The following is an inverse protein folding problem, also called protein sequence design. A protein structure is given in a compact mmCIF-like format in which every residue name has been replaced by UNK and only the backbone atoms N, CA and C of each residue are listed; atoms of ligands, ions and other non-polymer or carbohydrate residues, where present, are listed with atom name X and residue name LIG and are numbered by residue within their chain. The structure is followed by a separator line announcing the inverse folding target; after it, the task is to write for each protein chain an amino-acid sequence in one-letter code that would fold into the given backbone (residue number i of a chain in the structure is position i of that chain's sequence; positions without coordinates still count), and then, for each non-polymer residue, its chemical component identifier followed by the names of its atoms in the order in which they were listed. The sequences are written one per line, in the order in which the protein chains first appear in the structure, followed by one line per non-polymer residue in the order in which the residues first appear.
data_IF_040102303626
#
_entry.id   IF_040102303626
#
_cell.length_a   1.000
_cell.length_b   1.000
_cell.length_c   1.000
_cell.angle_alpha   90.00
_cell.angle_beta   90.00
_cell.angle_gamma   90.00
#
_symmetry.space_group_name_H-M   'P 1'
#
loop_
_entity.id
_entity.type
_entity.pdbx_description
1 polymer ?
#
# COMPACT_ATOMS: atom_id res chain seq x y z
N UNK A 1 3.02 2.87 -21.48
CA UNK A 1 1.87 3.53 -22.25
C UNK A 1 1.38 4.55 -21.47
N UNK A 2 2.15 5.67 -21.61
CA UNK A 2 1.72 6.90 -20.91
C UNK A 2 0.83 7.78 -21.27
N UNK A 3 0.35 7.80 -22.62
CA UNK A 3 -0.01 8.64 -23.28
C UNK A 3 -1.22 8.17 -23.27
N UNK A 4 -1.86 6.84 -23.26
CA UNK A 4 -2.88 6.16 -22.67
C UNK A 4 -3.77 6.55 -21.45
N UNK A 5 -2.62 6.15 -20.43
CA UNK A 5 -2.37 6.45 -19.17
C UNK A 5 -2.67 7.90 -18.31
N UNK A 6 -2.51 8.95 -19.13
CA UNK A 6 -2.39 10.39 -18.15
C UNK A 6 -3.39 10.96 -17.53
N UNK A 7 -4.73 9.89 -17.10
CA UNK A 7 -5.55 10.29 -16.66
C UNK A 7 -6.90 10.63 -16.57
N UNK A 8 -6.74 11.31 -18.24
CA UNK A 8 -8.37 12.10 -18.90
C UNK A 8 -9.11 10.89 -19.58
N UNK A 9 -10.30 10.60 -19.41
CA UNK A 9 -11.37 9.82 -19.88
C UNK A 9 -12.17 10.27 -21.24
N UNK A 10 -11.67 11.87 -21.08
CA UNK A 10 -12.01 12.57 -22.79
C UNK A 10 -10.72 13.33 -23.33
N UNK A 11 -10.33 12.06 -24.10
CA UNK A 11 -9.42 12.34 -25.24
C UNK A 11 -9.62 13.78 -26.39
N UNK A 12 -8.78 14.73 -25.71
CA UNK A 12 -8.76 15.86 -26.41
C UNK A 12 -7.79 16.09 -28.37
N UNK A 13 -8.08 16.97 -28.78
CA UNK A 13 -7.64 17.37 -30.15
C UNK A 13 -6.41 17.16 -30.14
N UNK A 14 -5.71 17.89 -28.51
CA UNK A 14 -4.42 18.27 -28.37
C UNK A 14 -3.81 16.65 -28.39
N UNK A 15 -4.20 15.50 -27.55
CA UNK A 15 -3.50 14.29 -27.18
C UNK A 15 -3.55 13.66 -28.37
N UNK A 16 -4.80 13.78 -29.65
CA UNK A 16 -3.99 13.47 -30.49
C UNK A 16 -2.98 13.60 -31.51
N UNK A 17 -2.54 14.96 -31.32
CA UNK A 17 -1.37 15.55 -31.75
C UNK A 17 -0.51 15.23 -31.01
N UNK A 18 -0.61 14.97 -29.36
CA UNK A 18 0.65 14.22 -28.52
C UNK A 18 1.19 12.83 -29.12
N UNK A 19 -0.09 12.50 -29.78
CA UNK A 19 0.07 10.42 -29.81
C UNK A 19 1.07 10.79 -31.35
N UNK A 20 0.43 11.48 -32.33
CA UNK A 20 0.90 11.34 -33.76
C UNK A 20 2.98 11.68 -33.33
N UNK A 21 2.86 13.05 -32.74
CA UNK A 21 4.39 13.78 -32.55
C UNK A 21 5.16 13.25 -31.57
N UNK A 22 4.88 12.73 -30.56
CA UNK A 22 5.88 12.51 -29.54
C UNK A 22 5.50 10.77 -28.88
N UNK A 23 4.50 10.11 -30.14
CA UNK A 23 4.96 8.23 -30.17
C UNK A 23 4.98 7.71 -31.12
N UNK A 24 4.17 7.85 -31.96
CA UNK A 24 4.27 7.67 -33.35
C UNK A 24 5.49 8.13 -34.27
N UNK A 25 5.75 9.34 -34.29
CA UNK A 25 6.81 9.64 -35.21
C UNK A 25 8.49 9.89 -33.82
N UNK A 26 8.35 9.23 -32.94
CA UNK A 26 9.19 9.00 -32.28
C UNK A 26 10.20 7.79 -33.18
N UNK A 27 11.71 8.71 -33.24
CA UNK A 27 12.62 7.66 -33.96
C UNK A 27 12.80 6.23 -33.72
N UNK A 28 12.95 5.82 -32.30
CA UNK A 28 12.73 4.73 -31.55
C UNK A 28 11.53 3.57 -31.92
N UNK A 29 10.43 4.08 -32.36
CA UNK A 29 8.78 3.49 -32.31
C UNK A 29 9.25 3.16 -33.92
N UNK A 30 8.97 1.91 -33.60
CA UNK A 30 8.50 0.87 -35.18
C UNK A 30 6.95 0.54 -35.28
N UNK A 31 6.27 1.20 -36.54
CA UNK A 31 5.03 1.38 -36.95
C UNK A 31 4.98 -0.52 -37.29
N UNK A 32 5.57 -0.71 -37.34
CA UNK A 32 5.79 -2.53 -37.56
C UNK A 32 5.57 -3.15 -36.48
N UNK A 33 5.18 -2.82 -35.48
CA UNK A 33 4.84 -3.12 -34.00
C UNK A 33 3.15 -2.84 -33.30
N UNK A 34 2.87 -2.03 -34.43
CA UNK A 34 1.44 -1.99 -33.92
C UNK A 34 0.91 -2.93 -34.71
N UNK A 35 1.10 -3.84 -35.48
CA UNK A 35 0.42 -4.82 -36.60
C UNK A 35 -0.02 -6.16 -35.48
N UNK A 36 -1.37 -5.92 -35.59
CA UNK A 36 -2.26 -6.98 -34.87
C UNK A 36 -2.22 -6.79 -33.72
N UNK A 37 -1.75 -5.15 -32.99
CA UNK A 37 -2.08 -4.89 -31.78
C UNK A 37 -3.43 -4.47 -30.86
N UNK A 38 -3.50 -5.61 -30.03
CA UNK A 38 -4.87 -4.88 -29.06
C UNK A 38 -4.60 -5.44 -27.96
N UNK A 39 -5.54 -4.17 -27.51
CA UNK A 39 -5.29 -3.30 -25.81
C UNK A 39 -5.30 -4.71 -24.99
N UNK A 40 -5.65 -5.69 -25.09
CA UNK A 40 -6.02 -6.95 -24.32
C UNK A 40 -4.69 -7.30 -24.03
N UNK A 41 -4.36 -7.66 -25.48
CA UNK A 41 -3.01 -8.70 -25.43
C UNK A 41 -1.67 -7.20 -24.67
N UNK A 42 -1.43 -6.46 -24.87
CA UNK A 42 -0.70 -5.16 -24.68
C UNK A 42 -0.88 -5.24 -22.73
N UNK A 43 -2.19 -5.52 -22.01
CA UNK A 43 -2.22 -5.59 -21.10
C UNK A 43 -1.85 -6.81 -20.08
N UNK A 44 -1.93 -7.84 -21.25
CA UNK A 44 -0.93 -9.51 -20.64
C UNK A 44 0.01 -9.11 -20.87
N UNK A 45 0.53 -8.53 -21.48
CA UNK A 45 1.90 -8.90 -21.53
C UNK A 45 2.27 -7.69 -20.57
N UNK A 46 2.18 -6.77 -20.44
CA UNK A 46 2.30 -5.99 -19.14
C UNK A 46 2.21 -6.96 -17.79
N UNK A 47 1.30 -7.55 -17.87
CA UNK A 47 0.75 -8.54 -16.19
C UNK A 47 1.93 -9.02 -16.23
N UNK A 48 2.31 -9.86 -17.18
CA UNK A 48 3.77 -11.07 -17.38
C UNK A 48 4.57 -9.95 -16.69
N UNK A 49 4.84 -8.84 -17.37
CA UNK A 49 6.47 -8.53 -17.11
C UNK A 49 6.49 -8.16 -15.53
N UNK A 50 5.40 -7.47 -14.98
CA UNK A 50 4.97 -6.78 -13.48
C UNK A 50 5.38 -7.97 -12.75
N UNK A 51 4.96 -9.05 -13.10
CA UNK A 51 5.14 -10.53 -12.30
C UNK A 51 6.29 -10.83 -12.19
N UNK A 52 7.45 -10.88 -13.58
CA UNK A 52 8.44 -10.60 -13.59
C UNK A 52 9.57 -9.70 -13.03
N UNK A 53 8.95 -8.45 -12.96
CA UNK A 53 9.83 -7.32 -12.30
C UNK A 53 9.50 -7.42 -10.80
N UNK A 54 8.79 -8.13 -10.43
CA UNK A 54 8.74 -8.32 -8.97
C UNK A 54 8.27 -9.29 -8.53
N UNK A 55 9.61 -9.90 -8.06
CA UNK A 55 10.23 -11.26 -7.47
C UNK A 55 9.06 -11.83 -6.21
N UNK A 56 8.72 -10.61 -5.44
CA UNK A 56 8.30 -10.76 -4.08
C UNK A 56 6.73 -10.83 -4.35
N UNK A 57 6.33 -10.70 -5.57
CA UNK A 57 4.75 -11.18 -5.92
C UNK A 57 4.46 -12.98 -5.91
N UNK A 58 5.72 -13.42 -6.05
CA UNK A 58 5.88 -15.10 -6.21
C UNK A 58 5.84 -15.49 -4.24
N UNK A 59 6.09 -14.45 -3.66
CA UNK A 59 5.87 -14.81 -2.14
C UNK A 59 4.28 -15.03 -1.68
N UNK A 60 3.37 -14.46 -2.33
CA UNK A 60 1.85 -14.47 -2.39
C UNK A 60 1.14 -15.65 -2.74
N UNK A 61 0.40 -16.20 -1.97
CA UNK A 61 -0.67 -17.33 -2.36
C UNK A 61 -1.83 -16.77 -2.95
N UNK A 62 -2.13 -17.41 -3.55
CA UNK A 62 -3.69 -17.16 -4.72
C UNK A 62 -4.49 -18.01 -3.72
N UNK A 63 -5.62 -17.68 -3.76
CA UNK A 63 -7.24 -17.64 -3.11
C UNK A 63 -8.17 -17.25 -3.43
N UNK A 64 -9.31 -18.31 -4.11
CA UNK A 64 -10.79 -17.71 -3.77
C UNK A 64 -11.43 -17.09 -2.75
N UNK A 65 -12.10 -15.95 -2.56
CA UNK A 65 -12.73 -15.55 -1.62
C UNK A 65 -13.58 -15.41 -1.92
N UNK A 66 -15.15 -15.85 -1.50
CA UNK A 66 -16.77 -15.77 -1.39
C UNK A 66 -17.27 -15.03 -0.18
N UNK A 67 -17.32 -13.16 -0.43
CA UNK A 67 -17.49 -12.51 0.14
C UNK A 67 -19.11 -12.39 0.34
N UNK A 68 -20.01 -12.69 1.50
CA UNK A 68 -21.36 -12.47 1.70
C UNK A 68 -21.73 -10.66 1.35
N UNK A 69 -22.38 -9.97 0.78
CA UNK A 69 -22.53 -8.65 0.53
C UNK A 69 -24.05 -8.50 0.79
N UNK A 70 -23.90 -7.77 1.80
CA UNK A 70 -25.27 -7.63 2.76
C UNK A 70 -25.97 -6.67 1.74
N UNK A 71 -27.59 -6.71 1.49
CA UNK A 71 -28.56 -5.94 0.09
C UNK A 71 -28.77 -4.58 0.76
N UNK A 72 -28.39 -4.54 2.65
CA UNK A 72 -29.04 -2.90 2.98
C UNK A 72 -30.41 -3.04 3.32
N UNK A 73 -31.35 -4.15 3.34
CA UNK A 73 -32.65 -4.05 3.20
C UNK A 73 -32.63 -5.55 4.09
N UNK A 74 -33.19 -5.46 5.58
CA UNK A 74 -33.74 -6.55 6.30
C UNK A 74 -34.43 -7.39 5.80
N UNK A 75 -35.05 -7.55 5.25
CA UNK A 75 -35.82 -9.01 4.39
C UNK A 75 -35.22 -9.18 3.09
N UNK A 76 -33.90 -9.10 2.57
CA UNK A 76 -33.36 -9.45 1.65
C UNK A 76 -32.08 -10.13 1.83
N UNK A 77 -31.69 -11.64 1.95
CA UNK A 77 -30.48 -12.81 2.41
C UNK A 77 -29.38 -11.73 1.38
N UNK A 78 -28.25 -12.28 2.27
CA UNK A 78 -27.32 -11.92 1.84
C UNK A 78 -26.56 -12.16 0.28
N UNK A 79 -25.89 -11.60 -0.48
CA UNK A 79 -25.40 -12.49 -1.82
C UNK A 79 -24.52 -12.64 -2.02
N UNK A 80 -24.02 -13.89 -2.28
CA UNK A 80 -22.20 -14.00 -2.16
C UNK A 80 -21.83 -13.57 -3.51
N UNK A 81 -20.87 -12.89 -3.51
CA UNK A 81 -19.63 -12.58 -4.79
C UNK A 81 -18.45 -12.89 -4.66
N UNK A 82 -18.23 -13.86 -5.32
CA UNK A 82 -17.00 -14.35 -5.74
C UNK A 82 -15.96 -13.69 -6.39
N UNK A 83 -14.64 -13.66 -5.55
CA UNK A 83 -13.35 -12.71 -5.96
C UNK A 83 -12.62 -13.48 -6.04
N UNK A 84 -12.17 -14.14 -7.59
CA UNK A 84 -11.49 -15.24 -8.11
C UNK A 84 -9.94 -14.58 -8.20
N UNK A 85 -8.74 -15.35 -7.39
CA UNK A 85 -7.39 -14.81 -8.11
C UNK A 85 -6.53 -13.88 -7.13
N UNK A 86 -7.79 -13.94 -5.82
CA UNK A 86 -7.08 -13.00 -4.98
C UNK A 86 -5.31 -13.66 -4.03
N UNK A 87 -4.90 -12.64 -4.08
CA UNK A 87 -3.19 -12.44 -4.03
C UNK A 87 -3.32 -12.41 -2.42
N UNK A 88 -2.90 -13.03 -1.79
CA UNK A 88 -2.34 -12.58 -0.49
C UNK A 88 -1.11 -13.53 0.36
N UNK A 89 -0.70 -12.81 1.62
CA UNK A 89 0.39 -13.57 2.27
C UNK A 89 -0.04 -13.41 3.78
N UNK A 90 0.38 -14.60 4.16
CA UNK A 90 0.16 -14.78 5.88
C UNK A 90 0.98 -14.15 6.56
N UNK A 91 0.29 -13.06 7.16
CA UNK A 91 0.51 -11.84 8.41
C UNK A 91 1.96 -12.57 8.94
N UNK A 92 1.74 -13.66 9.19
CA UNK A 92 2.89 -14.30 10.22
C UNK A 92 4.49 -14.49 9.10
N UNK A 93 4.32 -14.79 7.89
CA UNK A 93 4.94 -15.04 6.92
C UNK A 93 6.17 -13.36 6.82
N UNK A 94 5.00 -12.58 6.65
CA UNK A 94 5.38 -11.10 6.81
C UNK A 94 6.25 -10.61 7.71
N UNK A 95 6.04 -11.13 8.97
CA UNK A 95 6.37 -10.67 9.90
C UNK A 95 7.84 -11.63 9.91
N UNK A 96 7.82 -12.75 9.96
CA UNK A 96 9.12 -13.29 9.74
C UNK A 96 10.28 -12.86 8.52
N UNK A 97 9.53 -12.64 7.79
CA UNK A 97 10.59 -12.16 6.78
C UNK A 97 10.63 -10.69 6.95
N UNK A 98 10.48 -10.18 7.59
CA UNK A 98 10.89 -8.96 8.19
C UNK A 98 11.97 -8.95 9.01
N UNK A 99 11.35 -9.79 10.06
CA UNK A 99 12.91 -10.25 11.66
C UNK A 99 14.33 -11.11 10.11
N UNK A 100 14.22 -11.51 9.61
CA UNK A 100 14.79 -12.18 8.72
C UNK A 100 15.88 -11.13 7.91
N UNK A 101 15.48 -9.88 7.55
CA UNK A 101 16.10 -8.85 6.98
C UNK A 101 17.32 -8.26 7.31
N UNK A 102 18.33 -7.89 7.42
CA UNK A 102 19.45 -7.78 7.94
C UNK A 102 19.15 -6.13 8.62
N UNK A 103 18.23 -5.12 8.36
CA UNK A 103 17.68 -3.86 8.89
C UNK A 103 17.17 -4.32 9.77
N UNK A 104 16.74 -5.33 10.37
CA UNK A 104 15.56 -5.76 11.68
C UNK A 104 16.31 -5.53 12.66
N UNK A 105 17.71 -5.48 12.46
CA UNK A 105 18.75 -5.51 13.91
C UNK A 105 18.72 -3.90 14.37
N UNK A 106 18.26 -2.68 13.64
CA UNK A 106 17.77 -1.54 13.85
C UNK A 106 16.33 -1.34 13.85
N UNK A 107 15.46 -2.43 14.28
CA UNK A 107 13.98 -2.07 14.43
C UNK A 107 14.22 -2.12 16.20
N UNK A 108 13.11 -1.07 16.14
CA UNK A 108 13.05 -0.10 17.90
C UNK A 108 11.53 -1.66 18.42
N UNK A 109 11.91 -1.82 18.81
CA UNK A 109 10.78 -3.44 19.59
C UNK A 109 10.59 -2.49 20.64
N UNK A 110 11.24 -2.13 21.50
CA UNK A 110 10.86 -1.08 22.70
C UNK A 110 10.57 0.07 22.72
N UNK A 111 9.26 0.65 23.40
CA UNK A 111 9.55 2.06 23.54
C UNK A 111 10.52 3.33 23.70
N UNK A 112 10.87 4.84 22.93
CA UNK A 112 11.58 5.07 23.19
C UNK A 112 11.35 6.39 23.05
N UNK A 113 12.26 7.51 23.55
CA UNK A 113 11.59 8.72 23.29
C UNK A 113 12.64 9.56 22.08
N UNK A 114 11.82 9.76 21.24
CA UNK A 114 11.98 10.38 19.86
C UNK A 114 12.35 12.33 20.13
N UNK A 115 14.09 12.31 19.99
CA UNK A 115 14.19 13.98 20.03
C UNK A 115 14.60 14.56 18.52
N UNK A 116 14.14 15.31 18.67
CA UNK A 116 14.91 16.36 16.65
C UNK A 116 15.66 17.72 17.39
N UNK A 117 16.42 17.32 16.87
CA UNK A 117 17.31 18.53 16.89
C UNK A 117 17.23 19.55 16.31
N UNK A 118 17.29 20.70 16.39
CA UNK A 118 16.92 21.84 15.72
C UNK A 118 18.24 22.30 14.97
N UNK A 119 18.09 22.58 13.87
CA UNK A 119 19.18 22.94 13.29
C UNK A 119 19.86 24.14 13.47
N UNK A 120 18.70 25.25 14.15
CA UNK A 120 19.48 26.56 14.02
C UNK A 120 19.72 26.63 15.94
N UNK A 121 19.11 26.50 16.85
CA UNK A 121 19.49 26.74 18.03
C UNK A 121 20.13 25.10 18.71
N UNK A 122 20.54 24.11 18.01
CA UNK A 122 20.95 22.87 18.47
C UNK A 122 20.53 22.21 19.94
N UNK A 123 19.22 22.92 19.93
CA UNK A 123 18.53 22.40 21.00
C UNK A 123 17.82 20.90 20.69
N UNK A 124 17.69 19.90 21.70
CA UNK A 124 17.20 18.84 21.68
C UNK A 124 15.17 18.69 21.71
N UNK A 125 14.46 18.79 21.01
CA UNK A 125 13.21 19.09 21.10
C UNK A 125 12.84 17.72 21.39
N UNK A 126 11.88 16.93 21.64
CA UNK A 126 10.98 16.15 22.35
C UNK A 126 10.05 16.18 20.81
N UNK A 127 9.88 14.91 19.84
CA UNK A 127 9.02 15.51 19.00
C UNK A 127 7.64 14.24 19.50
N UNK A 128 6.57 14.95 19.41
CA UNK A 128 5.30 14.45 19.46
C UNK A 128 4.50 13.64 18.45
N UNK A 129 5.53 12.49 18.19
CA UNK A 129 4.80 11.16 16.91
C UNK A 129 3.17 10.91 17.57
N UNK A 130 2.27 10.69 17.11
CA UNK A 130 0.85 10.43 17.57
C UNK A 130 1.04 8.72 18.32
N UNK A 131 1.99 8.11 17.39
CA UNK A 131 2.14 6.24 18.38
C UNK A 131 3.49 6.06 18.95
N UNK A 132 3.73 7.35 19.06
CA UNK A 132 5.71 7.53 20.49
C UNK A 132 4.65 7.59 21.41
N UNK A 133 3.89 7.89 21.69
CA UNK A 133 3.45 7.78 23.28
C UNK A 133 3.53 6.72 24.41
N UNK A 134 4.18 6.35 24.31
CA UNK A 134 4.35 5.14 25.54
C UNK A 134 4.24 5.68 27.06
N UNK A 135 4.60 6.93 26.91
CA UNK A 135 3.98 7.36 28.65
C UNK A 135 3.02 8.13 28.86
N UNK A 136 2.53 8.90 27.88
CA UNK A 136 1.23 9.68 28.09
C UNK A 136 -0.11 8.58 27.59
N UNK A 137 -0.26 7.97 26.73
CA UNK A 137 -1.22 6.93 25.67
C UNK A 137 -0.98 5.91 27.05
N UNK A 138 -0.01 5.45 27.67
CA UNK A 138 -0.24 3.91 28.76
C UNK A 138 -0.28 4.48 29.88
N UNK A 139 -0.86 5.63 29.96
CA UNK A 139 -1.40 6.03 31.58
C UNK A 139 -2.61 6.28 30.95
N UNK A 140 -3.17 6.29 29.58
CA UNK A 140 -5.06 6.69 29.82
C UNK A 140 -5.74 5.40 29.45
N UNK A 141 -4.69 4.55 28.55
CA UNK A 141 -5.49 3.22 28.33
C UNK A 141 -5.15 2.03 29.05
N UNK A 142 -4.05 1.83 30.00
CA UNK A 142 -3.82 0.94 31.01
C UNK A 142 -5.37 1.52 32.34
N UNK A 143 -5.78 2.75 32.55
CA UNK A 143 -6.47 2.62 33.13
C UNK A 143 -8.04 2.27 32.74
N UNK A 144 -8.31 2.64 31.62
CA UNK A 144 -9.52 2.09 30.69
C UNK A 144 -9.43 0.80 30.73
N UNK A 145 -8.10 -0.38 30.34
CA UNK A 145 -8.55 -2.07 30.23
C UNK A 145 -8.18 -2.42 31.75
N UNK A 146 -7.67 -2.09 32.22
CA UNK A 146 -7.25 -2.92 33.76
C UNK A 146 -5.58 -2.81 33.62
N UNK A 147 -5.62 -2.86 35.24
CA UNK A 147 -3.80 -3.09 35.15
C UNK A 147 -3.17 -4.44 34.71
N UNK A 148 -4.45 -5.68 34.71
CA UNK A 148 -3.69 -6.80 34.11
C UNK A 148 -3.71 -6.89 32.56
N UNK A 149 -4.19 -5.94 32.25
CA UNK A 149 -3.50 -5.75 30.80
C UNK A 149 -2.42 -5.98 30.10
N UNK A 150 -1.54 -6.96 29.60
CA UNK A 150 -0.38 -6.67 29.04
C UNK A 150 -0.32 -6.20 28.14
N UNK A 151 0.66 -4.66 28.07
CA UNK A 151 0.52 -4.12 26.68
C UNK A 151 1.53 -4.57 25.96
N UNK A 152 2.31 -5.65 26.39
CA UNK A 152 3.38 -6.38 25.33
C UNK A 152 2.78 -7.41 24.68
N UNK A 153 1.38 -7.24 24.18
CA UNK A 153 0.95 -8.18 23.57
C UNK A 153 -0.05 -7.20 22.74
N UNK A 154 0.38 -6.48 22.49
CA UNK A 154 -0.02 -5.72 21.49
C UNK A 154 0.98 -4.64 20.64
N UNK A 155 1.98 -5.92 20.42
CA UNK A 155 2.76 -5.39 18.84
C UNK A 155 2.36 -4.70 17.66
N UNK A 156 2.51 -3.41 17.56
CA UNK A 156 1.95 -2.67 16.57
C UNK A 156 3.95 -2.25 15.73
N UNK A 157 4.33 -3.30 15.01
CA UNK A 157 5.54 -3.01 14.72
C UNK A 157 5.29 -1.93 13.80
N UNK A 158 5.74 -0.87 13.93
CA UNK A 158 5.82 -0.02 12.93
C UNK A 158 7.09 -0.18 11.91
N UNK A 159 6.34 -0.48 10.32
CA UNK A 159 7.40 -1.07 9.54
C UNK A 159 7.64 0.27 8.68
N UNK A 160 7.26 1.28 9.16
CA UNK A 160 7.15 2.56 7.93
C UNK A 160 8.04 3.82 7.92
N UNK A 161 9.14 3.43 8.56
CA UNK A 161 10.10 4.59 8.90
C UNK A 161 11.77 4.23 8.58
N UNK A 162 12.06 2.83 8.19
CA UNK A 162 13.46 2.71 7.75
C UNK A 162 13.92 2.01 6.21
N UNK A 163 12.72 2.58 5.53
CA UNK A 163 13.31 2.21 4.04
C UNK A 163 13.61 3.59 3.21
N UNK A 164 14.74 3.69 2.56
CA UNK A 164 15.22 4.39 1.33
C UNK A 164 13.77 5.76 1.00
N UNK A 165 13.24 6.29 1.19
CA UNK A 165 12.14 7.10 0.01
C UNK A 165 12.20 7.09 -1.48
N UNK A 166 12.18 6.20 -2.27
CA UNK A 166 12.45 6.03 -3.14
C UNK A 166 11.62 4.93 -3.55
N UNK A 167 11.12 3.75 -2.35
CA UNK A 167 10.69 2.05 -3.13
C UNK A 167 9.06 2.40 -2.39
N UNK A 168 8.70 3.94 -1.60
CA UNK A 168 7.12 3.68 -1.64
C UNK A 168 6.37 4.97 -2.36
N UNK A 169 6.64 5.08 -3.56
CA UNK A 169 5.70 6.08 -4.62
C UNK A 169 4.52 5.47 -5.07
N UNK A 170 4.40 4.49 -4.40
CA UNK A 170 2.93 3.60 -4.76
C UNK A 170 1.98 3.13 -3.75
N UNK A 171 2.09 2.83 -2.85
CA UNK A 171 0.95 2.63 -2.07
C UNK A 171 0.53 3.89 -1.10
N UNK A 172 -0.06 4.97 -1.28
CA UNK A 172 -0.18 5.70 -0.73
C UNK A 172 -1.94 5.97 -1.20
N UNK A 173 -2.74 5.10 -1.30
CA UNK A 173 -4.27 5.36 -1.20
C UNK A 173 -4.91 3.63 -0.88
N UNK A 174 -5.79 3.85 0.32
CA UNK A 174 -6.54 3.06 0.16
C UNK A 174 -6.34 2.55 1.76
N UNK A 175 -6.26 3.34 2.85
CA UNK A 175 -7.11 3.26 3.72
C UNK A 175 -7.47 4.41 4.60
N UNK A 176 -8.89 4.98 4.23
CA UNK A 176 -9.57 6.33 3.77
C UNK A 176 -11.05 5.78 4.31
N UNK A 177 -11.91 6.38 4.79
CA UNK A 177 -13.30 6.06 5.28
C UNK A 177 -14.14 4.56 5.35
N UNK A 178 -13.97 4.22 6.62
CA UNK A 178 -15.18 3.47 7.45
C UNK A 178 -15.05 3.82 8.94
N UNK A 179 -15.09 5.22 9.61
CA UNK A 179 -15.28 5.17 10.87
C UNK A 179 -15.80 6.42 11.09
N UNK A 180 -17.77 6.88 10.60
CA UNK A 180 -18.35 7.87 10.98
C UNK A 180 -20.04 7.63 10.12
N UNK A 181 -20.11 6.44 11.23
CA UNK A 181 -21.76 6.54 10.89
C UNK A 181 -22.35 5.62 12.50
N UNK A 182 -22.27 5.96 13.59
CA UNK A 182 -22.96 5.69 14.92
C UNK A 182 -22.29 7.02 15.64
N UNK A 183 -24.12 7.89 15.65
CA UNK A 183 -24.76 8.25 16.58
C UNK A 183 -25.62 9.30 15.37
#
# INVERSE_FOLDING_TARGET
MNWHNNGNVLKSAGELNALVNDVILDPGFKPSDLAGFTTARAEKAADKEAEAAFPWVKDFEAADVEIQVPSGSKDVPPRIFKVPGLRYRSLVSVIKAAFMDPLAARFHLSPFKLFHRLPKTNEDVSVLSHLYLANLAQNAFITRLGPDFDLHRMLVVDFMHEGPLEMLGATSVAVLSAQTAWC
#
